data_IF_981112452245
#
_entry.id   IF_981112452245
#
_cell.length_a   1.000
_cell.length_b   1.000
_cell.length_c   1.000
_cell.angle_alpha   90.00
_cell.angle_beta   90.00
_cell.angle_gamma   90.00
#
_symmetry.space_group_name_H-M   'P 1'
#
loop_
_entity.id
_entity.type
_entity.pdbx_description
1 polymer ?
#
# COMPACT_ATOMS: atom_id res chain seq x y z
N UNK A 1 36.06 9.81 -16.79
CA UNK A 1 36.87 10.67 -17.23
C UNK A 1 38.10 11.85 -16.31
N UNK A 2 39.34 11.53 -16.39
CA UNK A 2 40.07 12.49 -15.92
C UNK A 2 39.91 14.10 -16.79
N UNK A 3 39.57 14.96 -15.80
CA UNK A 3 39.73 16.27 -16.46
C UNK A 3 40.71 16.48 -16.70
N UNK A 4 41.17 16.14 -18.02
CA UNK A 4 42.39 16.69 -18.84
C UNK A 4 42.82 18.11 -18.65
N UNK A 5 43.54 19.02 -18.21
CA UNK A 5 43.36 20.26 -18.38
C UNK A 5 44.13 20.44 -19.90
N UNK A 6 43.57 21.30 -20.26
CA UNK A 6 43.96 21.75 -21.76
C UNK A 6 44.80 22.08 -21.23
N UNK A 7 45.97 21.59 -21.51
CA UNK A 7 47.51 22.17 -22.00
C UNK A 7 47.84 23.13 -23.08
N UNK A 8 47.51 24.53 -23.03
CA UNK A 8 47.54 25.72 -24.23
C UNK A 8 48.49 25.82 -24.49
N UNK A 9 50.51 25.35 -23.86
CA UNK A 9 51.62 25.81 -23.73
C UNK A 9 51.74 24.15 -25.29
N UNK A 10 51.85 22.83 -25.01
CA UNK A 10 51.61 22.53 -25.85
C UNK A 10 50.89 22.16 -26.79
N UNK A 11 49.54 22.82 -26.80
CA UNK A 11 48.26 22.67 -28.03
C UNK A 11 49.23 24.08 -29.02
N UNK A 12 49.76 24.96 -28.34
CA UNK A 12 50.67 25.87 -29.15
C UNK A 12 51.89 25.96 -29.86
N UNK A 13 52.49 24.94 -29.27
CA UNK A 13 53.34 24.15 -30.10
C UNK A 13 53.33 23.12 -30.87
N UNK A 14 52.44 22.89 -30.82
CA UNK A 14 51.45 21.40 -31.82
C UNK A 14 51.33 22.13 -32.86
N UNK A 15 50.64 23.34 -32.82
CA UNK A 15 50.08 24.61 -33.78
C UNK A 15 51.52 24.91 -34.76
N UNK A 16 52.23 25.20 -33.94
CA UNK A 16 53.91 25.71 -34.30
C UNK A 16 54.46 24.86 -35.46
N UNK A 17 54.21 23.54 -35.05
CA UNK A 17 54.73 22.47 -36.20
C UNK A 17 53.97 22.61 -37.04
N UNK A 18 52.48 22.02 -37.51
CA UNK A 18 51.58 22.25 -38.58
C UNK A 18 52.16 23.93 -39.21
N UNK A 19 53.01 24.88 -39.15
CA UNK A 19 53.23 26.17 -39.70
C UNK A 19 52.26 26.77 -39.57
N UNK A 20 51.65 27.27 -38.80
CA UNK A 20 50.74 27.77 -37.71
C UNK A 20 51.89 29.13 -37.06
N UNK A 21 51.48 30.28 -37.46
CA UNK A 21 52.73 31.65 -37.00
C UNK A 21 52.24 31.54 -35.32
N UNK A 22 53.42 31.96 -34.53
CA UNK A 22 52.73 31.82 -32.70
C UNK A 22 51.86 32.64 -32.46
N UNK A 23 51.34 34.21 -33.04
CA UNK A 23 50.16 34.60 -32.83
C UNK A 23 48.90 33.64 -32.91
N UNK A 24 48.87 32.95 -34.14
CA UNK A 24 47.60 32.49 -34.28
C UNK A 24 47.19 31.22 -33.51
N UNK A 25 48.62 30.54 -33.27
CA UNK A 25 48.95 29.11 -32.74
C UNK A 25 47.70 29.56 -30.98
N UNK A 26 48.44 30.51 -30.65
CA UNK A 26 48.30 31.42 -29.18
C UNK A 26 46.47 31.38 -28.81
N UNK A 27 46.26 32.29 -30.07
CA UNK A 27 44.89 32.48 -30.11
C UNK A 27 43.75 31.85 -30.44
N UNK A 28 44.40 30.30 -31.42
CA UNK A 28 43.16 29.33 -31.17
C UNK A 28 43.32 28.22 -29.80
N UNK A 29 44.05 28.48 -29.16
CA UNK A 29 44.86 27.46 -27.96
C UNK A 29 44.10 28.00 -26.49
N UNK A 30 43.90 29.95 -27.01
CA UNK A 30 43.22 30.53 -25.62
C UNK A 30 41.77 30.21 -25.90
N UNK A 31 41.00 30.06 -27.13
CA UNK A 31 39.76 30.24 -27.69
C UNK A 31 39.59 28.43 -26.88
N UNK A 32 39.82 27.89 -27.51
CA UNK A 32 39.58 26.54 -27.05
C UNK A 32 39.58 26.06 -25.60
N UNK A 33 40.57 26.73 -24.55
CA UNK A 33 41.13 26.48 -23.35
C UNK A 33 39.38 27.53 -22.51
N UNK A 34 38.85 28.62 -23.16
CA UNK A 34 37.75 29.16 -22.54
C UNK A 34 36.97 28.65 -22.69
N UNK A 35 36.69 27.99 -23.79
CA UNK A 35 35.19 27.12 -24.27
C UNK A 35 35.53 25.55 -23.38
N UNK A 36 36.36 25.12 -22.72
CA UNK A 36 36.33 24.65 -21.98
C UNK A 36 36.40 25.15 -20.20
N UNK A 37 36.49 26.29 -19.89
CA UNK A 37 36.25 26.82 -18.56
C UNK A 37 35.05 27.39 -18.51
N UNK A 38 34.23 27.33 -19.56
CA UNK A 38 33.11 27.80 -18.89
C UNK A 38 31.66 26.48 -18.75
N UNK A 39 32.63 25.46 -18.99
CA UNK A 39 31.60 24.39 -18.88
C UNK A 39 31.23 23.95 -17.75
N UNK A 40 30.45 23.87 -16.67
CA UNK A 40 30.29 23.78 -14.97
C UNK A 40 30.50 22.39 -15.21
N UNK A 41 30.88 21.14 -15.55
CA UNK A 41 30.77 19.98 -15.60
C UNK A 41 31.26 19.10 -13.99
N UNK A 42 29.75 18.49 -13.76
CA UNK A 42 29.81 17.43 -13.00
C UNK A 42 31.59 16.57 -12.39
N UNK A 43 31.88 16.84 -11.78
CA UNK A 43 33.66 15.91 -11.19
C UNK A 43 32.88 14.61 -11.05
N UNK A 44 34.05 13.55 -11.26
CA UNK A 44 33.86 12.18 -9.95
C UNK A 44 33.59 12.18 -9.12
N UNK A 45 33.85 12.88 -8.47
CA UNK A 45 33.33 13.08 -7.04
C UNK A 45 31.98 13.29 -6.76
N UNK A 46 31.58 13.91 -7.63
CA UNK A 46 30.21 14.77 -7.81
C UNK A 46 29.20 13.31 -7.88
N UNK A 47 28.90 12.82 -9.12
CA UNK A 47 28.79 11.35 -9.63
C UNK A 47 28.65 10.42 -8.09
N UNK A 48 30.17 10.36 -7.36
CA UNK A 48 30.19 9.26 -6.48
C UNK A 48 29.23 9.75 -5.08
N UNK A 49 28.79 11.12 -5.20
CA UNK A 49 28.03 11.05 -4.17
C UNK A 49 26.78 10.76 -3.95
N UNK A 50 26.33 11.87 -5.60
CA UNK A 50 25.04 11.45 -6.36
C UNK A 50 24.70 9.55 -6.45
N UNK A 51 25.53 8.93 -6.28
CA UNK A 51 25.57 7.43 -6.67
C UNK A 51 25.31 7.26 -4.70
N UNK A 52 25.56 7.36 -4.10
CA UNK A 52 25.42 7.38 -2.31
C UNK A 52 23.95 7.33 -2.19
N UNK A 53 23.69 8.58 -2.59
CA UNK A 53 22.84 9.00 -1.82
C UNK A 53 21.50 8.81 -2.77
N UNK A 54 21.75 7.98 -4.08
CA UNK A 54 20.87 6.95 -4.50
C UNK A 54 20.32 5.87 -3.58
N UNK A 55 22.17 5.29 -3.43
CA UNK A 55 21.75 3.80 -2.61
C UNK A 55 21.18 3.91 -1.30
N UNK A 56 21.18 5.22 -0.84
CA UNK A 56 21.17 5.37 0.72
C UNK A 56 19.27 5.80 0.19
N UNK A 57 18.29 6.70 -0.61
CA UNK A 57 17.06 6.07 -1.04
C UNK A 57 16.56 4.94 -1.24
N UNK A 58 17.02 4.36 -1.88
CA UNK A 58 16.58 3.00 -2.07
C UNK A 58 16.59 2.15 -0.92
N UNK A 59 17.87 1.94 -0.10
CA UNK A 59 17.61 1.59 1.16
C UNK A 59 16.28 2.25 1.67
N UNK A 60 16.21 3.28 2.21
CA UNK A 60 14.87 3.96 2.84
C UNK A 60 13.70 3.17 2.41
N UNK A 61 13.77 3.56 0.69
CA UNK A 61 12.49 3.24 -0.32
C UNK A 61 11.83 1.54 0.48
N UNK A 62 13.38 0.54 0.37
CA UNK A 62 12.99 -1.15 0.84
C UNK A 62 12.37 -1.05 2.35
N UNK A 63 13.35 -0.05 2.98
CA UNK A 63 12.84 -0.33 4.28
C UNK A 63 11.13 -0.23 4.65
N UNK A 64 11.21 0.99 3.62
CA UNK A 64 9.57 1.85 4.30
C UNK A 64 8.55 0.34 3.43
N UNK A 65 8.84 -0.13 2.21
CA UNK A 65 8.43 -1.28 1.59
C UNK A 65 7.91 -2.39 2.22
N UNK A 66 9.17 -2.91 2.97
CA UNK A 66 8.98 -3.42 4.42
C UNK A 66 8.26 -3.53 5.48
N UNK A 67 7.92 -2.21 5.67
CA UNK A 67 6.80 -2.00 7.27
C UNK A 67 5.85 -1.88 6.23
N UNK A 68 5.28 -1.30 5.18
CA UNK A 68 4.09 -1.26 4.26
C UNK A 68 3.68 -3.02 4.52
N UNK A 69 4.17 -3.88 3.80
CA UNK A 69 3.82 -4.86 3.77
C UNK A 69 3.54 -5.58 5.34
N UNK A 70 4.11 -4.95 6.12
CA UNK A 70 4.02 -5.44 7.77
C UNK A 70 2.51 -5.05 8.07
N UNK A 71 2.17 -3.64 7.78
CA UNK A 71 1.24 -3.01 8.06
C UNK A 71 -0.16 -3.76 7.13
N UNK A 72 0.30 -4.24 6.03
CA UNK A 72 -0.66 -4.84 5.22
C UNK A 72 -1.23 -6.74 6.02
N UNK A 73 0.16 -7.48 6.29
CA UNK A 73 -0.30 -8.11 6.84
C UNK A 73 -0.99 -7.81 8.01
N UNK A 74 -0.80 -7.27 8.60
CA UNK A 74 -1.63 -7.29 10.23
C UNK A 74 -3.04 -6.90 9.91
N UNK A 75 -3.11 -5.29 9.31
CA UNK A 75 -4.75 -4.98 8.78
C UNK A 75 -5.41 -6.25 8.31
N UNK A 76 -4.91 -7.61 7.23
CA UNK A 76 -5.13 -8.84 6.50
C UNK A 76 -5.74 -9.70 7.98
N UNK A 77 -4.87 -9.71 8.96
CA UNK A 77 -5.06 -10.78 10.47
C UNK A 77 -6.45 -9.89 11.03
N UNK A 78 -6.28 -8.58 11.16
CA UNK A 78 -7.67 -7.71 11.93
C UNK A 78 -9.04 -8.05 11.52
N UNK A 79 -8.65 -8.18 9.54
CA UNK A 79 -9.81 -8.79 8.74
C UNK A 79 -10.27 -9.51 9.50
N UNK A 80 -9.53 -10.85 9.12
CA UNK A 80 -9.40 -12.26 8.98
C UNK A 80 -10.45 -12.36 10.86
N UNK A 81 -9.76 -12.12 11.72
CA UNK A 81 -10.50 -12.51 13.49
C UNK A 81 -11.66 -11.41 13.30
N UNK A 82 -12.21 -10.23 12.81
CA UNK A 82 -13.41 -9.40 12.73
C UNK A 82 -14.32 -10.42 12.10
N UNK A 83 -13.85 -11.01 10.71
CA UNK A 83 -14.80 -11.52 10.34
C UNK A 83 -15.24 -12.80 10.89
N UNK A 84 -14.46 -13.59 11.39
CA UNK A 84 -14.65 -15.03 12.38
C UNK A 84 -15.70 -14.42 13.56
N UNK A 85 -15.32 -13.49 14.59
CA UNK A 85 -16.74 -12.48 15.35
C UNK A 85 -17.47 -12.22 14.59
N UNK A 86 -17.45 -12.49 13.66
CA UNK A 86 -18.61 -11.50 12.84
C UNK A 86 -19.84 -13.20 12.51
N UNK A 87 -19.36 -14.42 11.76
CA UNK A 87 -19.71 -15.37 11.61
C UNK A 87 -20.08 -16.05 13.40
N UNK A 88 -19.23 -15.93 14.28
CA UNK A 88 -20.08 -16.45 15.30
C UNK A 88 -21.28 -15.47 15.71
N UNK A 89 -20.95 -14.28 15.51
CA UNK A 89 -22.39 -13.52 15.93
C UNK A 89 -23.72 -13.87 14.75
N UNK A 90 -23.49 -14.15 13.88
CA UNK A 90 -24.40 -14.64 12.67
C UNK A 90 -24.96 -16.18 13.65
N UNK A 91 -24.30 -16.94 13.92
CA UNK A 91 -24.30 -18.54 14.66
C UNK A 91 -25.07 -18.41 15.74
N UNK A 92 -24.80 -17.28 16.57
CA UNK A 92 -25.67 -17.15 17.85
C UNK A 92 -27.13 -15.99 17.62
N UNK A 93 -26.89 -15.16 16.79
CA UNK A 93 -28.58 -15.29 16.30
C UNK A 93 -29.40 -16.10 15.48
N UNK A 94 -28.96 -16.88 14.71
CA UNK A 94 -29.51 -17.90 14.21
C UNK A 94 -30.51 -18.88 15.82
N UNK A 95 -28.65 -19.45 16.27
CA UNK A 95 -29.45 -20.13 17.58
C UNK A 95 -30.81 -19.52 18.44
N UNK A 96 -30.35 -18.15 18.53
CA UNK A 96 -31.68 -17.50 19.65
C UNK A 96 -32.89 -17.18 18.64
N UNK A 97 -32.67 -17.08 17.66
CA UNK A 97 -34.16 -17.22 16.15
C UNK A 97 -34.44 -18.34 16.59
N UNK A 98 -34.20 -19.84 16.24
CA UNK A 98 -34.63 -21.44 16.33
C UNK A 98 -35.42 -21.51 17.75
N UNK A 99 -34.36 -20.85 19.11
CA UNK A 99 -34.79 -21.13 20.19
C UNK A 99 -36.29 -20.35 20.96
N UNK A 100 -36.40 -18.92 19.51
CA UNK A 100 -37.46 -18.00 19.99
C UNK A 100 -38.70 -18.99 18.64
N UNK A 101 -38.41 -18.90 17.90
CA UNK A 101 -39.24 -19.89 16.90
C UNK A 101 -40.13 -20.49 17.83
N UNK A 102 -39.09 -21.98 18.72
CA UNK A 102 -39.91 -23.02 19.14
C UNK A 102 -40.43 -22.69 20.78
N UNK A 103 -40.34 -21.67 21.39
CA UNK A 103 -40.89 -21.27 22.22
C UNK A 103 -42.46 -20.37 21.91
N UNK A 104 -42.35 -19.61 20.54
CA UNK A 104 -43.70 -19.34 19.93
C UNK A 104 -44.26 -20.75 19.52
N UNK A 105 -43.56 -21.55 19.11
CA UNK A 105 -44.91 -22.63 18.93
C UNK A 105 -45.03 -23.65 19.88
N UNK A 106 -44.45 -23.64 21.25
CA UNK A 106 -44.83 -24.38 22.25
C UNK A 106 -45.96 -23.41 22.72
N UNK A 107 -46.00 -22.48 22.96
CA UNK A 107 -47.17 -21.36 23.46
C UNK A 107 -48.25 -21.13 22.61
N UNK A 108 -47.78 -21.63 21.77
CA UNK A 108 -49.45 -21.37 20.55
C UNK A 108 -49.94 -22.65 20.66
N UNK A 109 -49.36 -23.96 20.93
CA UNK A 109 -50.08 -25.26 21.11
C UNK A 109 -50.56 -25.05 22.52
N UNK A 110 -49.98 -24.65 23.68
CA UNK A 110 -50.42 -24.53 25.05
C UNK A 110 -51.67 -23.26 24.53
N UNK A 111 -51.76 -22.67 23.74
CA UNK A 111 -53.20 -21.47 24.03
C UNK A 111 -54.27 -22.63 22.98
N UNK A 112 -53.96 -23.18 21.93
CA UNK A 112 -54.47 -23.84 21.38
C UNK A 112 -55.53 -25.05 22.20
N UNK A 113 -54.62 -25.73 22.68
CA UNK A 113 -55.02 -26.73 23.30
C UNK A 113 -56.30 -26.45 24.62
N UNK A 114 -55.56 -25.23 25.53
CA UNK A 114 -56.59 -24.64 26.53
C UNK A 114 -58.08 -24.19 25.18
N UNK A 115 -57.99 -23.82 24.21
CA UNK A 115 -59.59 -23.15 23.67
C UNK A 115 -59.95 -24.44 23.18
N UNK A 116 -59.20 -25.54 22.74
CA UNK A 116 -60.16 -27.03 22.57
C UNK A 116 -60.87 -27.31 23.61
N UNK A 117 -60.13 -27.58 24.88
CA UNK A 117 -60.56 -28.00 25.93
C UNK A 117 -61.64 -26.91 26.16
N UNK A 118 -61.36 -25.88 26.46
CA UNK A 118 -63.09 -24.89 26.85
C UNK A 118 -64.17 -25.45 26.01
N UNK A 119 -64.07 -25.31 24.83
CA UNK A 119 -64.57 -25.57 23.58
C UNK A 119 -65.71 -26.68 23.61
N UNK A 120 -65.16 -27.58 24.01
CA UNK A 120 -65.42 -29.17 24.50
C UNK A 120 -66.16 -28.95 25.40
N UNK A 121 -65.58 -28.44 26.78
CA UNK A 121 -66.49 -28.53 28.06
C UNK A 121 -67.69 -27.89 27.67
N UNK A 122 -67.75 -26.55 26.86
CA UNK A 122 -68.72 -25.18 27.11
C UNK A 122 -70.15 -26.09 25.87
N UNK A 123 -69.75 -26.60 24.81
CA UNK A 123 -70.72 -27.41 24.32
C UNK A 123 -71.19 -28.42 25.05
N UNK A 124 -70.71 -29.33 25.60
CA UNK A 124 -71.18 -30.31 26.44
C UNK A 124 -71.84 -30.30 27.71
N UNK A 125 -71.70 -28.85 28.40
CA UNK A 125 -72.55 -28.47 29.05
C UNK A 125 -74.25 -28.19 28.82
N UNK A 126 -73.95 -26.98 27.39
CA UNK A 126 -75.17 -27.04 26.55
C UNK A 126 -75.71 -28.02 26.48
N UNK A 127 -75.37 -29.07 25.58
CA UNK A 127 -76.25 -30.12 25.66
C UNK A 127 -76.99 -30.99 26.84
N UNK A 128 -76.44 -30.74 28.11
CA UNK A 128 -76.98 -31.10 29.42
C UNK A 128 -77.77 -30.32 29.75
N UNK A 129 -78.28 -29.12 29.17
CA UNK A 129 -79.25 -27.97 29.73
C UNK A 129 -80.28 -28.14 28.48
N UNK A 130 -80.11 -28.66 27.36
CA UNK A 130 -80.96 -29.14 26.49
C UNK A 130 -81.95 -29.96 26.67
N UNK A 131 -81.32 -31.24 27.41
CA UNK A 131 -82.07 -32.51 27.63
C UNK A 131 -83.02 -32.55 29.24
#
# INVERSE_FOLDING_TARGET
MAQVAFDTLQATEDLETVGMSREHARAISLIVRRSHEVADVATKADIADVKRDIADVRKDMDTRFEKVDAQFADIRKDMDTRFEKVDVQFADIRKDMDNKLEKLGLSLTIKMGGMIGFLVVSIGLMLKYLR
#
